data_IF_494281124840
#
_entry.id   IF_494281124840
#
_cell.length_a   1.000
_cell.length_b   1.000
_cell.length_c   1.000
_cell.angle_alpha   90.00
_cell.angle_beta   90.00
_cell.angle_gamma   90.00
#
_symmetry.space_group_name_H-M   'P 1'
#
loop_
_entity.id
_entity.type
_entity.pdbx_description
1 polymer ?
#
# COMPACT_ATOMS: atom_id res chain seq x y z
N UNK A 1 64.45 -32.10 -6.70
CA UNK A 1 63.15 -33.15 -5.99
C UNK A 1 61.85 -32.65 -6.24
N UNK A 2 60.95 -33.32 -7.05
CA UNK A 2 59.37 -32.53 -7.23
C UNK A 2 58.86 -33.45 -6.03
N UNK A 3 57.92 -32.45 -5.56
CA UNK A 3 56.47 -33.12 -4.87
C UNK A 3 55.14 -32.55 -5.76
N UNK A 4 54.86 -33.70 -5.58
CA UNK A 4 53.51 -33.76 -6.90
C UNK A 4 52.06 -33.12 -6.59
N UNK A 5 52.04 -32.57 -7.67
CA UNK A 5 50.65 -31.73 -7.92
C UNK A 5 49.18 -32.74 -7.99
N UNK A 6 48.38 -32.52 -6.81
CA UNK A 6 47.32 -33.65 -7.06
C UNK A 6 46.42 -32.82 -7.35
N UNK A 7 45.82 -32.43 -8.67
CA UNK A 7 44.49 -31.88 -9.07
C UNK A 7 43.67 -32.48 -9.25
N UNK A 8 42.59 -32.32 -8.37
CA UNK A 8 41.40 -32.47 -8.07
C UNK A 8 40.52 -31.63 -8.83
N UNK A 9 40.10 -32.92 -9.50
CA UNK A 9 39.35 -32.72 -11.06
C UNK A 9 37.50 -32.49 -11.08
N UNK A 10 36.91 -31.69 -10.40
CA UNK A 10 35.31 -31.87 -10.11
C UNK A 10 34.91 -31.73 -11.98
N UNK A 11 34.30 -32.94 -12.29
CA UNK A 11 33.38 -33.15 -13.07
C UNK A 11 32.26 -32.15 -12.99
N UNK A 12 32.06 -31.96 -14.09
CA UNK A 12 30.65 -30.74 -14.50
C UNK A 12 29.71 -31.91 -15.07
N UNK A 13 28.81 -32.54 -14.32
CA UNK A 13 27.43 -33.31 -15.03
C UNK A 13 26.40 -32.77 -16.00
N UNK A 14 27.03 -32.63 -17.38
CA UNK A 14 25.78 -31.72 -18.19
C UNK A 14 24.89 -32.85 -18.42
N UNK A 15 23.95 -32.87 -17.36
CA UNK A 15 22.35 -33.84 -18.12
C UNK A 15 21.92 -33.56 -19.06
N UNK A 16 22.39 -34.02 -20.25
CA UNK A 16 21.59 -33.70 -21.74
C UNK A 16 20.53 -34.05 -21.57
N UNK A 17 19.13 -33.75 -21.01
CA UNK A 17 18.03 -33.89 -21.42
C UNK A 17 17.61 -33.81 -22.70
N UNK A 18 17.31 -35.34 -23.24
CA UNK A 18 17.44 -35.35 -24.90
C UNK A 18 15.62 -35.07 -25.13
N UNK A 19 15.32 -34.48 -26.00
CA UNK A 19 13.94 -33.88 -26.32
C UNK A 19 13.28 -35.19 -26.69
N UNK A 20 12.87 -36.26 -26.18
CA UNK A 20 11.80 -36.99 -26.42
C UNK A 20 10.25 -36.83 -26.75
N UNK A 21 10.17 -36.36 -28.13
CA UNK A 21 9.06 -36.18 -28.57
C UNK A 21 8.17 -37.45 -28.43
N UNK A 22 7.36 -37.39 -27.10
CA UNK A 22 6.37 -38.31 -26.85
C UNK A 22 4.53 -38.13 -27.74
N UNK A 23 4.66 -38.96 -27.92
CA UNK A 23 3.20 -39.15 -29.17
C UNK A 23 2.35 -38.57 -27.97
N UNK A 24 1.19 -37.68 -28.52
CA UNK A 24 -0.36 -37.79 -28.12
C UNK A 24 -0.82 -38.86 -27.80
N UNK A 25 -1.36 -39.66 -26.59
CA UNK A 25 -2.11 -40.29 -25.71
C UNK A 25 -3.06 -39.24 -24.64
N UNK A 26 -4.44 -39.28 -25.72
CA UNK A 26 -4.72 -38.11 -25.32
C UNK A 26 -6.63 -38.15 -24.16
N UNK A 27 -5.83 -39.06 -23.11
CA UNK A 27 -6.81 -39.74 -22.65
C UNK A 27 -6.64 -39.37 -20.86
N UNK A 28 -5.87 -39.09 -20.27
CA UNK A 28 -5.75 -39.42 -19.02
C UNK A 28 -5.00 -37.73 -18.40
N UNK A 29 -5.67 -36.57 -18.95
CA UNK A 29 -4.64 -35.30 -17.92
C UNK A 29 -5.73 -35.25 -16.71
N UNK A 30 -5.02 -35.70 -15.59
CA UNK A 30 -5.40 -35.65 -14.23
C UNK A 30 -5.49 -34.10 -14.31
N UNK A 31 -6.62 -33.85 -13.79
CA UNK A 31 -7.26 -31.72 -13.60
C UNK A 31 -7.24 -32.18 -11.69
N UNK A 32 -5.71 -31.26 -11.38
CA UNK A 32 -6.06 -31.29 -9.90
C UNK A 32 -6.74 -29.67 -9.81
N UNK A 33 -7.59 -30.08 -9.36
CA UNK A 33 -8.01 -28.74 -8.85
C UNK A 33 -7.68 -28.40 -7.14
N UNK A 34 -6.95 -27.40 -7.31
CA UNK A 34 -6.52 -26.85 -5.62
C UNK A 34 -7.24 -25.78 -5.51
N UNK A 35 -8.80 -26.30 -4.86
CA UNK A 35 -9.53 -25.55 -3.92
C UNK A 35 -8.72 -24.76 -2.99
N UNK A 36 -8.54 -23.51 -2.42
CA UNK A 36 -7.91 -22.82 -1.55
C UNK A 36 -8.68 -21.31 -1.43
N UNK A 37 -8.46 -20.82 -0.28
CA UNK A 37 -9.58 -19.24 0.01
C UNK A 37 -8.04 -18.42 -0.20
N UNK A 38 -7.99 -17.68 -0.86
CA UNK A 38 -7.29 -16.78 -1.09
C UNK A 38 -7.28 -15.88 0.15
N UNK A 39 -5.72 -15.63 0.59
CA UNK A 39 -4.97 -15.26 1.87
C UNK A 39 -5.13 -13.88 2.04
N UNK A 40 -5.73 -12.97 3.12
CA UNK A 40 -6.08 -11.70 3.45
C UNK A 40 -4.90 -10.84 3.13
N UNK A 41 -3.74 -11.43 3.14
CA UNK A 41 -2.62 -10.60 2.87
C UNK A 41 -2.21 -10.16 1.51
N UNK A 42 -3.06 -11.50 0.72
CA UNK A 42 -2.74 -11.23 -1.16
C UNK A 42 -4.12 -9.86 -1.25
N UNK A 43 -5.47 -9.58 -0.60
CA UNK A 43 -5.86 -8.33 -0.89
C UNK A 43 -5.57 -7.04 -0.35
N UNK A 44 -4.18 -7.39 0.94
CA UNK A 44 -3.99 -6.05 1.63
C UNK A 44 -3.12 -5.60 0.79
N UNK A 45 -1.82 -6.49 -0.04
CA UNK A 45 -0.93 -6.09 -0.95
C UNK A 45 -1.31 -5.80 -2.29
N UNK A 46 -2.82 -6.09 -2.85
CA UNK A 46 -3.07 -5.49 -3.93
C UNK A 46 -3.86 -4.11 -3.58
N UNK A 47 -4.39 -3.98 -3.23
CA UNK A 47 -4.82 -2.80 -2.56
C UNK A 47 -3.97 -1.68 -2.49
N UNK A 48 -2.65 -2.21 -1.46
CA UNK A 48 -1.51 -1.32 -1.07
C UNK A 48 -0.89 -0.94 -2.70
N UNK A 49 -0.51 -1.62 -3.57
CA UNK A 49 -0.10 -1.62 -5.09
C UNK A 49 -0.82 -0.92 -6.01
N UNK A 50 -1.73 -0.50 -5.29
CA UNK A 50 -3.14 0.28 -6.67
C UNK A 50 -3.24 1.48 -6.07
N UNK A 51 -3.01 1.42 -4.41
CA UNK A 51 -3.16 3.23 -3.82
C UNK A 51 -1.59 3.86 -4.59
N UNK A 52 -0.36 2.95 -4.08
CA UNK A 52 0.55 3.63 -4.61
C UNK A 52 0.44 3.85 -5.40
N UNK A 53 0.00 2.98 -7.04
CA UNK A 53 0.30 3.27 -8.28
C UNK A 53 -0.73 4.57 -8.85
N UNK A 54 -1.89 4.77 -7.94
CA UNK A 54 -2.79 6.08 -7.79
C UNK A 54 -1.85 7.76 -7.74
N UNK A 55 -1.54 7.21 -6.17
CA UNK A 55 -0.10 8.40 -5.43
C UNK A 55 0.41 8.59 -6.18
N UNK A 56 1.40 7.38 -6.98
CA UNK A 56 2.54 8.23 -7.74
C UNK A 56 2.19 9.26 -9.12
N UNK A 57 1.48 8.51 -9.89
CA UNK A 57 0.52 9.30 -11.27
C UNK A 57 -0.19 10.64 -10.80
N UNK A 58 -0.78 10.61 -9.40
CA UNK A 58 -0.93 12.05 -8.97
C UNK A 58 0.29 13.13 -8.68
N UNK A 59 0.86 12.52 -8.21
CA UNK A 59 2.25 13.34 -7.68
C UNK A 59 3.57 13.67 -9.03
N UNK A 60 3.49 12.98 -10.00
CA UNK A 60 3.65 13.13 -11.46
C UNK A 60 3.10 14.25 -12.35
N UNK A 61 1.61 14.65 -11.80
CA UNK A 61 0.94 15.50 -12.49
C UNK A 61 0.81 17.28 -12.11
N UNK A 62 0.60 17.12 -10.35
CA UNK A 62 0.51 18.07 -9.70
C UNK A 62 2.07 18.79 -9.33
N UNK A 63 1.56 20.13 -9.90
CA UNK A 63 2.77 21.01 -9.66
C UNK A 63 2.97 21.24 -8.41
N UNK A 64 2.48 21.54 -7.11
CA UNK A 64 2.25 22.16 -6.01
C UNK A 64 2.87 20.95 -5.27
N UNK A 65 4.01 21.17 -5.25
CA UNK A 65 4.56 20.05 -3.99
C UNK A 65 4.13 19.93 -2.30
N UNK A 66 3.52 20.82 -2.13
CA UNK A 66 2.69 20.47 -0.90
C UNK A 66 1.49 19.81 -0.94
N UNK A 67 1.19 19.49 -1.90
CA UNK A 67 0.19 18.64 -2.43
C UNK A 67 0.16 16.83 -2.66
N UNK A 68 1.55 17.23 -2.79
CA UNK A 68 2.05 15.74 -3.74
C UNK A 68 1.90 14.63 -2.54
N UNK A 69 2.18 13.09 -2.37
CA UNK A 69 1.88 12.61 -1.55
C UNK A 69 3.52 11.70 -1.37
N UNK A 70 3.70 11.79 0.24
CA UNK A 70 4.69 10.81 0.77
C UNK A 70 4.51 10.14 1.75
N UNK A 71 5.65 9.05 1.49
CA UNK A 71 5.16 7.72 1.87
C UNK A 71 6.44 7.64 3.43
N UNK A 72 6.63 7.60 4.61
CA UNK A 72 7.03 8.00 5.70
C UNK A 72 7.05 6.72 6.38
N UNK A 73 8.43 5.99 6.52
CA UNK A 73 8.11 4.68 7.86
C UNK A 73 8.17 5.49 9.06
N UNK A 74 6.90 5.56 9.83
CA UNK A 74 6.76 5.81 10.92
C UNK A 74 6.40 4.59 11.83
N UNK A 75 7.01 4.22 13.21
CA UNK A 75 6.93 3.74 14.26
C UNK A 75 6.08 4.83 15.32
N UNK A 76 4.80 3.82 15.89
CA UNK A 76 4.02 4.93 16.60
C UNK A 76 4.26 4.58 18.25
N UNK A 77 4.23 5.75 18.57
CA UNK A 77 5.38 6.05 19.91
C UNK A 77 4.74 4.52 21.17
N UNK A 78 5.72 4.19 22.19
CA UNK A 78 5.69 2.55 22.50
C UNK A 78 5.97 1.75 21.57
N UNK A 79 6.04 1.99 20.63
CA UNK A 79 5.50 0.17 19.53
C UNK A 79 7.45 0.20 18.58
N UNK A 80 8.37 -0.86 18.55
CA UNK A 80 9.06 -1.07 17.41
C UNK A 80 8.69 -1.31 16.26
N UNK A 81 7.43 -1.67 16.30
CA UNK A 81 6.67 -2.07 14.85
C UNK A 81 6.00 -1.06 14.04
N UNK A 82 7.53 -0.68 12.86
CA UNK A 82 7.80 0.03 11.52
C UNK A 82 6.50 0.16 11.02
N UNK A 83 5.92 0.97 10.42
CA UNK A 83 5.36 0.99 9.21
C UNK A 83 4.79 1.91 8.70
N UNK A 84 4.50 1.71 6.98
CA UNK A 84 4.53 2.75 6.00
C UNK A 84 3.53 3.97 6.36
N UNK A 85 3.35 5.26 6.33
CA UNK A 85 2.48 6.05 6.28
C UNK A 85 2.49 7.24 5.31
N UNK A 86 1.15 6.94 4.33
CA UNK A 86 1.71 7.77 3.65
C UNK A 86 0.24 9.23 3.26
N UNK A 87 1.05 10.37 3.61
CA UNK A 87 0.35 11.50 3.86
C UNK A 87 0.39 12.69 2.58
N UNK A 88 0.01 13.59 2.48
CA UNK A 88 -0.13 14.41 1.71
C UNK A 88 1.72 15.66 2.09
N UNK A 89 2.21 15.77 1.65
CA UNK A 89 3.53 16.65 2.15
C UNK A 89 3.66 18.26 2.84
N UNK A 90 2.16 18.66 2.50
CA UNK A 90 1.41 19.53 3.90
C UNK A 90 1.15 19.43 5.42
N UNK A 91 0.73 17.82 5.09
CA UNK A 91 0.55 17.13 6.33
C UNK A 91 1.13 16.91 7.59
N UNK A 92 2.46 16.18 6.29
CA UNK A 92 4.11 16.28 6.86
C UNK A 92 4.14 17.22 7.44
N UNK A 93 4.70 18.49 7.21
CA UNK A 93 5.16 19.55 7.21
C UNK A 93 4.35 20.20 8.47
N UNK A 94 3.21 20.45 8.58
CA UNK A 94 2.36 20.97 9.49
C UNK A 94 1.87 20.19 10.31
N UNK A 95 2.11 18.83 10.62
CA UNK A 95 2.26 18.11 11.54
C UNK A 95 3.48 18.54 12.30
N UNK A 96 4.74 18.24 11.43
CA UNK A 96 6.09 18.59 12.38
C UNK A 96 5.91 20.28 13.30
N UNK A 97 5.88 21.18 12.48
CA UNK A 97 5.58 22.30 12.65
C UNK A 97 5.11 22.65 14.14
N UNK A 98 3.90 21.92 14.31
CA UNK A 98 2.81 21.65 15.43
C UNK A 98 3.66 20.97 16.63
N UNK A 99 4.18 19.83 16.20
CA UNK A 99 4.98 19.35 17.23
C UNK A 99 6.05 19.99 17.46
N UNK A 100 6.88 20.59 16.83
CA UNK A 100 8.43 21.36 17.44
C UNK A 100 7.66 22.59 18.04
N UNK A 101 6.90 23.12 17.80
CA UNK A 101 5.82 23.95 18.96
C UNK A 101 6.01 23.70 20.03
N UNK A 102 4.60 22.58 20.06
CA UNK A 102 4.15 22.34 20.94
C UNK A 102 5.43 21.78 22.38
N UNK A 103 6.35 20.83 21.33
CA UNK A 103 7.68 20.87 22.29
C UNK A 103 8.43 22.11 23.08
N UNK A 104 8.26 23.14 21.84
CA UNK A 104 9.46 24.32 22.31
C UNK A 104 8.22 24.30 23.53
N UNK A 105 6.72 24.58 24.21
CA UNK A 105 5.94 24.89 25.03
C UNK A 105 6.73 23.82 26.25
N UNK A 106 7.14 23.04 25.77
CA UNK A 106 7.41 22.28 26.84
C UNK A 106 6.51 20.66 26.92
N UNK A 107 5.28 20.78 26.03
CA UNK A 107 4.12 19.62 26.11
C UNK A 107 4.65 18.18 25.40
N UNK A 108 5.67 17.90 25.39
CA UNK A 108 6.78 16.96 24.89
C UNK A 108 5.83 15.78 24.44
N UNK A 109 4.65 14.99 25.73
CA UNK A 109 3.80 14.04 25.34
C UNK A 109 2.68 14.56 24.98
N UNK A 110 2.20 15.41 25.06
CA UNK A 110 0.92 15.65 23.82
C UNK A 110 0.65 16.60 22.51
N UNK A 111 2.27 16.65 22.38
CA UNK A 111 2.35 17.50 20.71
C UNK A 111 2.08 16.43 19.72
N UNK A 112 1.82 15.19 19.69
CA UNK A 112 1.56 14.38 18.87
C UNK A 112 0.11 14.21 18.52
N UNK A 113 -0.04 14.54 19.72
CA UNK A 113 -2.32 14.36 19.80
C UNK A 113 -2.98 15.74 19.05
N UNK A 114 -1.80 16.61 19.38
CA UNK A 114 -2.35 17.95 19.09
C UNK A 114 -2.42 18.50 17.51
N UNK A 115 -0.68 17.62 16.99
CA UNK A 115 -0.54 18.01 16.07
C UNK A 115 -1.48 17.00 14.42
N UNK A 116 -2.53 16.23 15.65
CA UNK A 116 -3.19 15.05 14.34
C UNK A 116 -4.72 15.87 15.18
N UNK A 117 -4.99 17.15 15.88
CA UNK A 117 -6.10 18.07 15.74
C UNK A 117 -6.07 19.06 14.57
N UNK A 118 -4.91 19.02 14.22
CA UNK A 118 -4.85 20.23 12.80
C UNK A 118 -5.07 21.59 12.91
N UNK A 119 -4.43 22.08 11.85
CA UNK A 119 -5.49 23.89 12.23
C UNK A 119 -5.71 23.89 10.93
N UNK A 120 -5.97 25.25 10.86
CA UNK A 120 -7.02 26.13 9.85
C UNK A 120 -6.50 25.94 8.52
N UNK A 121 -4.94 26.26 8.54
CA UNK A 121 -3.97 25.90 6.87
C UNK A 121 -4.31 24.37 6.30
N UNK A 122 -3.90 23.18 7.43
CA UNK A 122 -4.11 21.92 7.03
C UNK A 122 -5.56 21.64 6.59
N UNK A 123 -6.63 22.72 6.96
CA UNK A 123 -8.16 21.81 6.82
C UNK A 123 -8.07 23.16 5.03
N UNK A 124 -7.68 23.89 5.28
CA UNK A 124 -7.69 24.66 3.74
C UNK A 124 -6.76 23.67 2.86
N UNK A 125 -5.80 23.61 3.19
CA UNK A 125 -5.13 22.58 2.07
C UNK A 125 -5.75 21.33 1.50
N UNK A 126 -6.22 20.66 2.78
CA UNK A 126 -7.31 19.50 2.62
C UNK A 126 -8.01 20.03 1.09
N UNK A 127 -8.83 20.69 1.71
CA UNK A 127 -9.82 21.18 0.41
C UNK A 127 -9.56 21.12 -1.01
N UNK A 128 -8.16 21.69 -0.82
CA UNK A 128 -7.40 22.16 -2.07
C UNK A 128 -7.26 20.61 -2.63
N UNK A 129 -7.01 19.57 -2.21
CA UNK A 129 -6.45 18.77 -2.58
C UNK A 129 -7.81 17.80 -2.83
N UNK A 130 -8.68 17.97 -2.21
CA UNK A 130 -9.80 17.41 -2.64
C UNK A 130 -10.10 18.01 -4.04
N UNK A 131 -10.16 19.35 -3.98
CA UNK A 131 -10.65 19.88 -5.31
C UNK A 131 -9.74 19.44 -6.63
N UNK A 132 -8.77 19.11 -6.21
CA UNK A 132 -7.27 18.98 -7.35
C UNK A 132 -7.64 17.83 -7.36
N UNK A 133 -7.82 16.63 -6.79
CA UNK A 133 -8.55 15.28 -6.97
C UNK A 133 -9.64 15.39 -7.87
N UNK A 134 -10.69 15.64 -7.34
CA UNK A 134 -11.89 15.75 -8.25
C UNK A 134 -12.04 16.62 -9.62
N UNK A 135 -11.25 17.36 -9.84
CA UNK A 135 -10.71 17.88 -11.84
C UNK A 135 -10.63 16.86 -11.55
N UNK A 136 -9.29 16.11 -11.14
CA UNK A 136 -8.21 15.31 -12.25
C UNK A 136 -9.08 13.85 -12.49
N UNK A 137 -10.14 13.46 -11.76
CA UNK A 137 -11.01 12.21 -11.89
C UNK A 137 -12.11 12.63 -12.75
N UNK A 138 -12.17 14.13 -13.51
CA UNK A 138 -13.11 14.67 -14.49
C UNK A 138 -12.38 14.66 -16.20
N UNK A 139 -11.06 15.08 -15.63
CA UNK A 139 -10.20 15.58 -16.60
C UNK A 139 -9.14 14.57 -17.72
N UNK A 140 -8.50 13.83 -16.91
CA UNK A 140 -7.99 12.23 -16.93
C UNK A 140 -8.07 11.43 -16.99
N UNK A 141 -8.21 11.07 -17.99
CA UNK A 141 -8.76 9.52 -18.05
C UNK A 141 -7.67 8.49 -17.33
N UNK A 142 -6.90 8.70 -17.53
CA UNK A 142 -5.24 7.32 -16.70
C UNK A 142 -5.47 7.63 -15.16
N UNK A 143 -5.89 8.72 -14.88
CA UNK A 143 -5.89 9.42 -13.66
C UNK A 143 -7.07 8.39 -12.99
N UNK A 144 -7.77 8.82 -13.57
CA UNK A 144 -9.68 7.64 -13.28
C UNK A 144 -9.21 6.14 -13.07
N UNK A 145 -9.21 6.06 -13.95
CA UNK A 145 -8.52 4.74 -14.27
C UNK A 145 -7.88 3.88 -12.76
N UNK A 146 -6.76 4.65 -12.76
CA UNK A 146 -5.73 3.99 -11.59
C UNK A 146 -6.77 4.43 -10.27
N UNK A 147 -7.29 5.65 -10.28
CA UNK A 147 -8.14 5.72 -8.78
C UNK A 147 -9.52 4.55 -8.47
N UNK A 148 -10.38 4.11 -9.79
CA UNK A 148 -11.44 2.84 -9.86
C UNK A 148 -10.31 1.58 -9.19
N UNK A 149 -9.28 1.52 -10.00
CA UNK A 149 -8.29 0.34 -9.93
C UNK A 149 -8.24 0.24 -8.21
N UNK A 150 -7.85 1.30 -7.67
CA UNK A 150 -7.68 1.26 -6.60
C UNK A 150 -8.47 1.22 -5.60
N UNK A 151 -9.98 1.61 -5.92
CA UNK A 151 -11.40 1.75 -5.23
C UNK A 151 -11.47 -0.47 -5.10
N UNK A 152 -11.91 -0.32 -6.34
CA UNK A 152 -11.88 -2.06 -6.57
C UNK A 152 -11.51 -2.98 -5.19
N UNK A 153 -9.91 -2.46 -5.51
CA UNK A 153 -9.00 -3.22 -4.39
C UNK A 153 -9.28 -3.14 -3.39
N UNK A 154 -9.57 -2.06 -2.87
CA UNK A 154 -9.73 -1.65 -1.66
C UNK A 154 -11.18 -2.43 -1.04
N UNK A 155 -12.53 -1.67 -2.17
CA UNK A 155 -14.20 -3.25 -1.53
C UNK A 155 -13.07 -4.14 -1.33
N UNK A 156 -12.23 -4.78 -2.16
CA UNK A 156 -12.63 -6.43 -2.47
C UNK A 156 -11.64 -6.96 -1.05
N UNK A 157 -10.37 -5.74 -0.11
CA UNK A 157 -9.87 -5.98 0.91
C UNK A 157 -10.86 -5.82 1.70
N UNK A 158 -11.81 -4.94 2.08
CA UNK A 158 -12.95 -5.01 2.78
C UNK A 158 -13.85 -6.05 3.09
N UNK A 159 -14.41 -6.38 1.95
CA UNK A 159 -14.96 -7.69 2.38
C UNK A 159 -14.10 -8.80 2.21
N UNK A 160 -13.21 -8.77 2.09
CA UNK A 160 -12.35 -10.28 2.47
C UNK A 160 -12.01 -9.76 4.28
N UNK A 161 -11.96 -8.98 4.63
CA UNK A 161 -11.88 -8.57 6.14
C UNK A 161 -12.79 -9.02 6.61
N UNK A 162 -13.88 -8.59 6.47
CA UNK A 162 -15.42 -8.78 6.97
C UNK A 162 -15.61 -10.01 7.21
N UNK A 163 -15.85 -10.47 6.10
CA UNK A 163 -15.37 -12.63 5.96
C UNK A 163 -14.62 -13.22 6.55
N UNK A 164 -13.72 -12.26 6.92
CA UNK A 164 -12.80 -13.17 7.76
C UNK A 164 -12.85 -13.31 9.06
N UNK A 165 -13.70 -12.00 9.73
CA UNK A 165 -13.85 -11.92 10.55
C UNK A 165 -14.91 -11.32 11.13
N UNK A 166 -15.97 -10.93 10.78
CA UNK A 166 -17.16 -11.00 11.09
C UNK A 166 -17.64 -9.77 11.44
N UNK A 167 -18.53 -9.82 13.02
CA UNK A 167 -18.60 -8.82 13.68
C UNK A 167 -16.99 -7.91 14.03
N UNK A 168 -16.03 -8.41 14.28
CA UNK A 168 -15.07 -8.52 14.75
C UNK A 168 -14.17 -7.61 13.55
N UNK A 169 -15.07 -7.25 12.62
CA UNK A 169 -14.42 -6.59 11.20
C UNK A 169 -14.59 -5.31 11.34
N UNK A 170 -13.57 -4.35 11.51
CA UNK A 170 -14.08 -2.83 11.22
C UNK A 170 -15.11 -2.14 10.21
N UNK A 171 -15.19 -3.05 9.29
CA UNK A 171 -15.72 -3.08 8.47
C UNK A 171 -17.08 -3.88 7.78
N UNK A 172 -17.46 -4.29 9.03
CA UNK A 172 -18.53 -4.99 8.85
C UNK A 172 -19.78 -4.10 8.76
N UNK A 173 -21.10 -4.59 7.89
CA UNK A 173 -22.02 -3.42 7.26
C UNK A 173 -22.90 -3.00 8.42
N UNK A 174 -22.39 -3.20 10.02
CA UNK A 174 -23.21 -2.82 10.90
C UNK A 174 -22.42 -1.42 11.36
N UNK A 175 -21.73 -0.67 10.88
CA UNK A 175 -21.07 0.30 11.42
C UNK A 175 -21.10 1.78 9.67
N UNK A 176 -22.15 1.35 8.74
CA UNK A 176 -22.13 2.26 7.57
C UNK A 176 -22.82 3.28 7.97
N UNK A 177 -23.09 3.68 8.88
CA UNK A 177 -24.12 5.04 9.73
C UNK A 177 -22.99 5.51 10.04
N UNK A 178 -21.76 5.44 10.19
CA UNK A 178 -20.79 6.21 11.08
C UNK A 178 -19.59 6.88 10.27
N UNK A 179 -19.35 6.32 8.66
CA UNK A 179 -18.37 6.62 7.99
C UNK A 179 -18.82 7.90 6.69
N UNK A 180 -20.09 8.14 6.38
CA UNK A 180 -20.05 8.94 5.52
C UNK A 180 -19.82 10.65 5.92
N UNK A 181 -18.82 11.02 7.32
CA UNK A 181 -18.67 11.95 7.64
C UNK A 181 -17.03 12.06 7.31
N UNK A 182 -15.99 11.11 6.96
CA UNK A 182 -14.88 11.27 6.58
C UNK A 182 -14.04 10.35 5.64
N UNK A 183 -14.31 10.27 4.67
CA UNK A 183 -13.93 9.22 3.47
C UNK A 183 -14.20 9.64 2.16
N UNK A 184 -14.44 11.13 2.31
CA UNK A 184 -13.99 11.55 0.26
C UNK A 184 -12.85 12.35 1.10
N UNK A 185 -10.99 12.97 -0.01
CA UNK A 185 -10.64 13.33 0.16
C UNK A 185 -10.98 14.68 0.14
#
# INVERSE_FOLDING_TARGET
MPFVRTRFLILLLLSSASGAALSADNNNMETIEVTGKKPLQLYFNLRDEKRHKFMRYFNKIVQDDDLKFDCKRFAPTGTRIWREVCKSAFDWRIEKEIIDEEISRGNMFGAAQIAKMGNKEQRDRKKELTRTIKVMLATNKEFAEYWNSFKAADENFKNAHSKAFGSLSMYSEEDEDAQDKESAP
#
